data_IF_202734488404
#
_entry.id   IF_202734488404
#
_cell.length_a   1.000
_cell.length_b   1.000
_cell.length_c   1.000
_cell.angle_alpha   90.00
_cell.angle_beta   90.00
_cell.angle_gamma   90.00
#
_symmetry.space_group_name_H-M   'P 1'
#
loop_
_entity.id
_entity.type
_entity.pdbx_description
1 polymer ?
#
# COMPACT_ATOMS: atom_id res chain seq x y z
N UNK A 1 15.47 26.29 5.52
CA UNK A 1 14.24 25.57 5.76
C UNK A 1 14.21 24.45 6.30
N UNK A 2 13.42 23.98 7.82
CA UNK A 2 13.69 22.60 8.62
C UNK A 2 13.14 21.64 7.50
N UNK A 3 14.16 20.27 7.70
CA UNK A 3 13.72 19.09 6.93
C UNK A 3 12.23 18.67 7.71
N UNK A 4 11.89 19.02 9.00
CA UNK A 4 10.73 19.00 9.74
C UNK A 4 9.32 19.54 9.37
N UNK A 5 9.60 20.58 8.23
CA UNK A 5 8.52 21.58 7.90
C UNK A 5 8.33 20.87 6.59
N UNK A 6 9.48 20.58 5.75
CA UNK A 6 9.12 19.82 4.55
C UNK A 6 8.45 18.21 4.66
N UNK A 7 8.59 17.45 5.67
CA UNK A 7 8.38 16.26 5.70
C UNK A 7 6.71 16.70 5.96
N UNK A 8 6.46 17.27 7.53
CA UNK A 8 5.06 18.19 7.43
C UNK A 8 4.10 18.43 6.18
N UNK A 9 4.93 18.90 5.23
CA UNK A 9 3.86 19.24 3.81
C UNK A 9 3.65 18.25 3.04
N UNK A 10 4.46 17.10 3.40
CA UNK A 10 4.07 15.27 2.45
C UNK A 10 3.47 14.48 3.37
N UNK A 11 2.99 14.53 4.19
CA UNK A 11 1.91 13.72 5.14
C UNK A 11 0.17 14.03 4.22
N UNK A 12 0.50 12.89 4.48
CA UNK A 12 -1.30 12.88 3.67
C UNK A 12 -2.32 12.13 4.69
N UNK A 13 -1.51 11.58 5.59
CA UNK A 13 -2.52 11.21 6.79
C UNK A 13 -3.60 12.03 7.99
N UNK A 14 -2.98 13.40 8.15
CA UNK A 14 -3.88 14.78 8.50
C UNK A 14 -4.87 15.36 7.26
N UNK A 15 -4.64 15.08 6.10
CA UNK A 15 -5.16 16.15 5.44
C UNK A 15 -7.01 15.60 5.21
N UNK A 16 -7.26 16.46 4.59
CA UNK A 16 -9.22 15.78 4.14
C UNK A 16 -9.12 15.10 2.56
N UNK A 17 -10.22 14.37 2.83
CA UNK A 17 -10.28 13.62 1.26
C UNK A 17 -10.31 14.47 0.12
N UNK A 18 -11.23 15.56 0.23
CA UNK A 18 -11.20 16.68 -1.24
C UNK A 18 -9.55 17.37 -1.35
N UNK A 19 -9.07 17.43 -0.47
CA UNK A 19 -7.67 17.94 -0.14
C UNK A 19 -6.56 17.01 -1.13
N UNK A 20 -6.73 15.81 -0.79
CA UNK A 20 -6.06 14.80 -1.36
C UNK A 20 -6.22 14.62 -2.66
N UNK A 21 -7.75 14.57 -3.03
CA UNK A 21 -7.98 14.42 -4.52
C UNK A 21 -8.00 15.46 -5.23
N UNK A 22 -7.66 16.99 -4.76
CA UNK A 22 -6.92 17.93 -5.45
C UNK A 22 -5.71 17.70 -5.75
N UNK A 23 -4.92 17.71 -4.93
CA UNK A 23 -3.41 17.29 -5.02
C UNK A 23 -2.64 15.99 -5.84
N UNK A 24 -3.43 14.82 -6.12
CA UNK A 24 -3.83 14.00 -6.79
C UNK A 24 -4.18 14.26 -8.04
N UNK A 25 -5.10 15.39 -8.19
CA UNK A 25 -5.41 15.37 -10.27
C UNK A 25 -4.26 16.90 -10.17
N UNK A 26 -3.92 17.38 -9.21
CA UNK A 26 -2.47 18.97 -10.13
C UNK A 26 -1.41 18.11 -11.15
N UNK A 27 -0.82 19.04 -10.95
CA UNK A 27 0.53 18.60 -11.89
C UNK A 27 1.92 18.70 -10.89
N UNK A 28 1.27 18.30 -9.44
CA UNK A 28 2.48 17.89 -8.83
C UNK A 28 3.12 16.93 -8.83
N UNK A 29 3.94 16.48 -8.78
CA UNK A 29 4.03 14.74 -9.00
C UNK A 29 4.37 13.99 -7.73
N UNK A 30 3.50 14.58 -6.46
CA UNK A 30 3.53 13.96 -5.54
C UNK A 30 2.01 14.64 -5.26
N UNK A 31 1.44 13.92 -4.43
CA UNK A 31 1.07 12.17 -3.99
C UNK A 31 0.45 11.88 -5.41
N UNK A 32 1.79 10.64 -5.26
CA UNK A 32 1.39 9.84 -7.08
C UNK A 32 0.28 8.43 -6.74
N UNK A 33 0.72 7.54 -8.20
CA UNK A 33 -0.20 6.41 -7.45
C UNK A 33 1.07 5.64 -7.52
N UNK A 34 1.71 5.62 -6.39
CA UNK A 34 2.23 4.41 -5.58
C UNK A 34 1.34 5.44 -4.11
N UNK A 35 1.21 6.14 -3.34
CA UNK A 35 0.59 6.81 -2.21
C UNK A 35 -0.54 6.38 -2.64
N UNK A 36 -1.26 6.75 -3.06
CA UNK A 36 -3.22 6.01 -3.90
C UNK A 36 -2.90 4.59 -3.53
N UNK A 37 -2.16 3.93 -3.97
CA UNK A 37 -2.44 2.53 -3.61
C UNK A 37 -1.89 1.95 -2.42
N UNK A 38 -1.10 2.66 -1.71
CA UNK A 38 -1.31 2.52 -0.36
C UNK A 38 -2.37 2.89 0.26
N UNK A 39 -2.77 4.13 -0.04
CA UNK A 39 -3.93 4.70 0.80
C UNK A 39 -5.60 3.70 0.36
N UNK A 40 -5.38 3.36 -0.99
CA UNK A 40 -6.96 2.02 -1.36
C UNK A 40 -6.06 0.98 -0.47
N UNK A 41 -5.45 0.77 -0.69
CA UNK A 41 -4.94 -0.96 0.50
C UNK A 41 -5.18 -0.89 2.28
N UNK A 42 -5.13 0.65 2.62
CA UNK A 42 -5.79 1.49 3.88
C UNK A 42 -7.40 1.81 4.25
N UNK A 43 -7.78 1.75 2.99
CA UNK A 43 -9.43 1.73 2.72
C UNK A 43 -9.42 0.44 3.20
N UNK A 44 -8.58 -0.91 2.24
CA UNK A 44 -9.48 -1.85 2.28
C UNK A 44 -9.24 -2.49 3.88
N UNK A 45 -8.04 -2.11 4.23
CA UNK A 45 -8.02 -2.37 6.41
C UNK A 45 -9.19 -2.06 7.20
N UNK A 46 -9.03 -1.03 6.34
CA UNK A 46 -10.24 -0.27 7.09
C UNK A 46 -11.95 -1.08 7.41
N UNK A 47 -11.80 -1.61 6.02
CA UNK A 47 -13.05 -2.08 5.42
C UNK A 47 -12.99 -3.88 6.38
N UNK A 48 -12.28 -4.50 6.60
CA UNK A 48 -11.80 -5.44 7.14
C UNK A 48 -12.11 -5.37 8.92
N UNK A 49 -11.32 -4.32 9.37
CA UNK A 49 -11.60 -3.71 10.34
C UNK A 49 -13.33 -3.82 10.78
N UNK A 50 -13.78 -3.14 10.14
CA UNK A 50 -15.24 -3.14 10.20
C UNK A 50 -16.15 -3.77 9.77
N UNK A 51 -16.15 -5.02 9.29
CA UNK A 51 -16.80 -6.05 9.01
C UNK A 51 -16.33 -6.83 10.67
N UNK A 52 -15.18 -7.05 11.00
CA UNK A 52 -14.74 -7.74 12.01
C UNK A 52 -15.82 -7.11 13.21
N UNK A 53 -15.79 -5.86 13.56
CA UNK A 53 -15.82 -5.03 14.34
C UNK A 53 -18.14 -5.18 14.70
N UNK A 54 -18.29 -5.03 13.60
CA UNK A 54 -19.36 -5.74 13.55
C UNK A 54 -19.76 -7.33 13.11
N UNK A 55 -19.00 -8.29 13.50
CA UNK A 55 -19.25 -9.43 13.79
C UNK A 55 -19.16 -9.58 15.48
N UNK A 56 -17.85 -9.15 15.96
CA UNK A 56 -17.73 -9.28 17.56
C UNK A 56 -18.84 -9.19 18.25
N UNK A 57 -19.28 -9.68 19.50
CA UNK A 57 -20.01 -9.31 20.15
C UNK A 57 -21.51 -10.11 20.35
N UNK A 58 -21.85 -10.47 19.46
CA UNK A 58 -23.16 -11.01 18.37
C UNK A 58 -23.53 -12.71 18.75
N UNK A 59 -23.76 -12.53 19.38
CA UNK A 59 -24.54 -13.92 19.67
C UNK A 59 -24.20 -15.44 18.66
N UNK A 60 -24.62 -14.55 17.31
CA UNK A 60 -24.93 -15.36 15.98
C UNK A 60 -23.47 -15.70 15.97
N UNK A 61 -22.31 -15.32 16.14
CA UNK A 61 -21.32 -15.16 15.56
C UNK A 61 -20.25 -15.60 16.66
N UNK A 62 -20.73 -16.53 17.82
CA UNK A 62 -19.63 -16.40 19.41
C UNK A 62 -19.02 -17.60 18.91
N UNK A 63 -19.06 -18.82 17.83
CA UNK A 63 -18.35 -19.64 17.45
C UNK A 63 -16.99 -19.28 16.61
N UNK A 64 -16.91 -17.99 15.65
CA UNK A 64 -16.16 -17.16 14.97
C UNK A 64 -15.62 -16.06 15.41
N UNK A 65 -16.42 -15.28 17.05
CA UNK A 65 -15.68 -13.99 17.84
C UNK A 65 -14.58 -13.71 17.92
N UNK A 66 -13.60 -15.04 18.18
CA UNK A 66 -12.09 -14.74 18.53
C UNK A 66 -11.19 -14.74 17.42
N UNK A 67 -11.54 -15.42 16.22
CA UNK A 67 -10.66 -15.56 14.70
C UNK A 67 -11.35 -13.62 14.50
N UNK A 68 -12.64 -13.39 14.47
CA UNK A 68 -12.99 -12.33 14.11
C UNK A 68 -12.07 -10.76 14.49
N UNK A 69 -11.97 -11.06 15.50
CA UNK A 69 -11.36 -9.98 16.72
C UNK A 69 -9.93 -9.90 16.07
N UNK A 70 -9.41 -10.93 16.34
CA UNK A 70 -7.75 -11.36 15.52
C UNK A 70 -7.59 -10.72 14.80
N UNK A 71 -8.28 -10.72 13.60
CA UNK A 71 -8.60 -10.47 11.98
C UNK A 71 -8.67 -8.53 12.26
N UNK A 72 -9.29 -8.58 13.18
CA UNK A 72 -10.03 -7.15 13.27
C UNK A 72 -8.52 -6.40 13.56
N UNK A 73 -8.01 -6.75 14.47
CA UNK A 73 -6.87 -5.97 15.03
C UNK A 73 -5.19 -6.08 14.27
N UNK A 74 -5.33 -7.23 13.31
CA UNK A 74 -4.54 -7.26 12.57
C UNK A 74 -4.37 -6.34 11.83
N UNK A 75 -5.95 -6.48 11.20
CA UNK A 75 -6.19 -5.40 9.63
C UNK A 75 -6.09 -4.10 10.06
N UNK A 76 -6.56 -3.57 11.28
CA UNK A 76 -5.99 -2.02 12.03
C UNK A 76 -4.33 -1.70 12.12
N UNK A 77 -3.67 -2.76 12.53
CA UNK A 77 -1.96 -2.68 12.17
C UNK A 77 -1.68 -2.44 10.95
N UNK A 78 -2.20 -3.32 9.64
CA UNK A 78 -1.64 -2.97 8.56
C UNK A 78 -2.25 -1.56 8.41
N UNK A 79 -3.76 -1.15 8.32
CA UNK A 79 -4.08 -0.10 7.64
C UNK A 79 -2.83 1.47 7.95
N UNK A 80 -2.47 1.18 9.33
CA UNK A 80 -1.41 2.03 9.88
C UNK A 80 0.02 2.12 9.21
N UNK A 81 0.39 1.14 8.99
CA UNK A 81 2.07 0.25 7.93
C UNK A 81 1.49 1.27 6.50
N UNK A 82 0.23 1.25 5.97
CA UNK A 82 -0.45 1.20 4.51
C UNK A 82 -0.25 2.86 4.91
N UNK A 83 -0.90 3.64 5.84
CA UNK A 83 -1.18 5.13 5.54
C UNK A 83 0.06 5.89 5.78
N UNK A 84 1.19 5.11 6.66
CA UNK A 84 2.57 5.31 6.58
C UNK A 84 3.59 5.41 5.07
N UNK A 85 2.99 4.20 4.74
CA UNK A 85 3.93 4.01 3.27
C UNK A 85 3.24 4.91 2.38
N UNK A 86 2.24 5.53 2.45
CA UNK A 86 1.13 6.79 1.45
C UNK A 86 2.45 8.02 1.43
N UNK A 87 2.92 8.02 2.59
CA UNK A 87 3.79 9.36 2.78
C UNK A 87 5.32 8.84 2.50
N UNK A 88 5.29 7.98 2.91
CA UNK A 88 6.80 7.50 2.45
C UNK A 88 7.21 7.34 1.07
N UNK A 89 6.19 7.10 -0.12
CA UNK A 89 6.24 6.98 -1.40
C UNK A 89 6.48 8.27 -2.02
N UNK A 90 5.66 9.26 -1.06
CA UNK A 90 5.79 11.10 -1.39
C UNK A 90 7.15 11.38 -1.20
N UNK A 91 7.76 10.98 -0.20
CA UNK A 91 9.26 11.40 0.39
C UNK A 91 10.49 10.58 -0.74
N UNK A 92 10.10 9.70 -0.75
CA UNK A 92 11.30 8.97 -1.42
C UNK A 92 10.82 9.45 -3.32
N UNK A 93 9.74 9.51 -4.11
CA UNK A 93 10.02 10.46 -4.91
C UNK A 93 10.83 11.87 -4.58
N UNK A 94 10.50 12.63 -3.57
CA UNK A 94 10.75 14.11 -3.12
C UNK A 94 12.35 13.61 -3.12
N UNK A 95 12.77 13.14 -2.89
CA UNK A 95 14.28 12.53 -2.25
C UNK A 95 14.77 12.50 -3.39
N UNK A 96 14.38 11.52 -4.82
CA UNK A 96 14.77 11.50 -5.93
C UNK A 96 14.97 12.53 -6.63
N UNK A 97 13.81 13.40 -7.11
CA UNK A 97 13.96 14.45 -7.26
C UNK A 97 15.46 15.81 -7.19
N UNK A 98 15.26 15.31 -5.67
CA UNK A 98 16.11 16.55 -5.05
C UNK A 98 17.52 16.27 -5.82
N UNK A 99 18.30 14.76 -5.33
CA UNK A 99 19.23 14.40 -6.05
C UNK A 99 19.60 14.38 -7.22
N UNK A 100 18.59 14.26 -8.38
CA UNK A 100 18.67 15.12 -9.61
C UNK A 100 19.09 16.49 -9.81
N UNK A 101 18.42 17.21 -9.00
CA UNK A 101 19.15 18.73 -9.05
C UNK A 101 20.22 19.02 -8.68
N UNK A 102 21.20 18.04 -7.99
CA UNK A 102 22.26 17.99 -7.36
C UNK A 102 23.31 19.14 -8.24
N UNK A 103 24.32 19.66 -7.85
CA UNK A 103 25.50 20.03 -9.02
C UNK A 103 26.49 19.01 -9.74
N UNK A 104 26.62 19.08 -10.74
CA UNK A 104 27.73 18.53 -11.99
C UNK A 104 28.40 19.08 -12.03
N UNK A 105 28.93 20.00 -12.02
CA UNK A 105 30.10 20.60 -12.95
C UNK A 105 31.73 19.77 -12.52
N UNK A 106 31.88 19.54 -11.39
CA UNK A 106 33.37 18.92 -10.68
C UNK A 106 32.90 17.26 -10.69
N UNK A 107 34.14 16.66 -10.72
CA UNK A 107 33.98 15.25 -10.65
C UNK A 107 33.40 14.88 -8.99
N UNK A 108 33.70 15.37 -7.92
CA UNK A 108 33.37 15.67 -6.52
C UNK A 108 31.95 15.73 -6.51
N UNK A 109 31.32 16.44 -7.75
CA UNK A 109 29.50 16.83 -7.40
C UNK A 109 29.04 15.75 -7.91
N UNK A 110 29.69 15.51 -9.04
CA UNK A 110 29.43 14.47 -10.57
C UNK A 110 28.84 12.71 -8.99
N UNK A 111 30.14 12.31 -8.16
CA UNK A 111 29.98 11.15 -7.54
C UNK A 111 29.29 11.62 -6.63
N UNK A 112 29.13 12.81 -5.96
CA UNK A 112 27.99 13.05 -4.80
C UNK A 112 26.55 12.81 -5.17
N UNK A 113 26.44 13.49 -6.84
CA UNK A 113 25.21 12.89 -6.77
C UNK A 113 24.79 12.15 -7.37
N UNK A 114 25.60 10.97 -8.14
CA UNK A 114 25.66 9.91 -8.17
C UNK A 114 25.26 8.82 -6.91
N UNK A 115 25.64 8.76 -5.98
CA UNK A 115 25.53 8.11 -4.58
C UNK A 115 23.84 8.28 -4.30
N UNK A 116 23.43 9.79 -3.89
CA UNK A 116 22.33 10.43 -3.85
C UNK A 116 21.22 10.15 -4.44
N UNK A 117 21.21 9.44 -6.01
CA UNK A 117 20.24 9.34 -6.89
C UNK A 117 20.26 8.05 -7.08
N UNK A 118 21.42 7.33 -6.56
CA UNK A 118 21.64 5.80 -5.89
C UNK A 118 20.59 5.52 -5.05
N UNK A 119 20.74 5.50 -4.06
CA UNK A 119 20.07 6.02 -2.33
C UNK A 119 18.86 5.89 -2.54
N UNK A 120 17.94 7.05 -3.74
CA UNK A 120 17.01 7.17 -3.53
C UNK A 120 16.19 6.51 -4.41
N UNK A 121 16.78 6.20 -5.63
CA UNK A 121 16.14 4.91 -6.47
C UNK A 121 15.69 3.90 -5.85
N UNK A 122 16.79 3.61 -4.71
CA UNK A 122 16.53 2.50 -4.25
C UNK A 122 15.09 2.25 -3.27
N UNK A 123 15.09 3.88 -2.70
CA UNK A 123 13.83 3.52 -1.51
C UNK A 123 12.79 4.02 -2.31
N UNK A 124 12.60 4.75 -3.73
CA UNK A 124 11.68 4.41 -4.75
C UNK A 124 11.01 3.52 -5.30
N UNK A 125 11.66 2.50 -5.32
CA UNK A 125 11.36 0.93 -5.76
C UNK A 125 10.87 -0.01 -4.34
N UNK A 126 11.87 0.42 -3.55
CA UNK A 126 11.55 -0.25 -2.36
C UNK A 126 10.28 0.15 -1.24
N UNK A 127 9.71 0.90 -1.53
CA UNK A 127 8.20 1.62 -0.52
C UNK A 127 7.27 0.94 -1.74
N UNK A 128 6.84 0.84 -2.55
CA UNK A 128 5.83 0.38 -3.37
C UNK A 128 6.28 -1.21 -3.45
N UNK A 129 6.70 -1.84 -3.15
CA UNK A 129 7.64 -3.36 -2.96
C UNK A 129 6.88 -3.62 -1.27
N UNK A 130 7.00 -2.97 -0.85
CA UNK A 130 6.56 -2.83 1.37
C UNK A 130 5.07 -3.19 0.76
N UNK A 131 4.40 -1.46 -0.23
CA UNK A 131 3.38 -1.67 0.06
C UNK A 131 2.78 -2.60 -0.91
N UNK A 132 2.98 -3.31 -1.54
CA UNK A 132 2.36 -4.75 -2.36
C UNK A 132 2.20 -5.75 -1.11
N UNK A 133 3.30 -5.79 -0.11
CA UNK A 133 3.68 -7.00 0.60
C UNK A 133 2.65 -6.80 1.61
N UNK A 134 2.32 -5.48 2.28
CA UNK A 134 1.54 -5.29 3.78
C UNK A 134 0.33 -5.15 2.63
N UNK A 135 -0.23 -5.03 1.87
CA UNK A 135 -1.49 -5.03 1.01
C UNK A 135 -2.28 -6.67 0.88
N UNK A 136 -1.02 -7.26 0.34
CA UNK A 136 -1.33 -8.81 0.34
C UNK A 136 -1.85 -9.38 1.75
N UNK A 137 -1.14 -8.82 2.93
CA UNK A 137 -1.37 -9.66 4.19
C UNK A 137 -2.95 -8.81 4.53
N UNK A 138 -3.54 -7.88 4.14
CA UNK A 138 -4.62 -7.31 4.46
C UNK A 138 -5.88 -8.11 3.64
N UNK A 139 -5.24 -8.27 1.85
CA UNK A 139 -6.09 -9.24 1.33
C UNK A 139 -6.26 -10.70 1.72
N UNK A 140 -5.19 -11.23 2.64
CA UNK A 140 -5.07 -12.78 3.41
C UNK A 140 -6.72 -12.61 4.41
N UNK A 141 -6.27 -11.40 5.14
CA UNK A 141 -7.05 -11.06 5.67
C UNK A 141 -9.31 -10.62 5.40
N UNK A 142 -8.87 -9.98 4.50
CA UNK A 142 -10.24 -9.75 3.74
C UNK A 142 -10.68 -11.02 2.94
N UNK A 143 -10.28 -12.66 2.97
CA UNK A 143 -10.26 -13.35 2.60
C UNK A 143 -11.19 -14.53 3.64
N UNK A 144 -9.57 -14.35 4.56
CA UNK A 144 -10.59 -15.11 6.02
C UNK A 144 -12.00 -14.41 6.59
N UNK A 145 -11.74 -13.45 6.59
CA UNK A 145 -13.17 -12.61 7.63
C UNK A 145 -14.15 -12.67 6.11
N UNK A 146 -14.73 -12.75 4.89
CA UNK A 146 -15.38 -12.96 3.68
C UNK A 146 -16.66 -14.40 3.96
N UNK A 147 -16.38 -15.93 4.59
CA UNK A 147 -16.73 -16.56 5.00
C UNK A 147 -17.47 -16.44 6.34
N UNK A 148 -16.58 -16.12 7.64
CA UNK A 148 -17.40 -15.75 9.06
C UNK A 148 -18.04 -14.61 8.85
N UNK A 149 -18.02 -13.63 8.22
CA UNK A 149 -18.18 -12.20 9.14
C UNK A 149 -19.47 -11.60 9.24
N UNK A 150 -20.21 -10.78 9.62
CA UNK A 150 -21.74 -10.56 10.29
C UNK A 150 -22.03 -10.37 8.37
N UNK A 151 -23.10 -11.11 8.13
CA UNK A 151 -23.36 -11.45 6.46
C UNK A 151 -24.12 -9.70 6.24
N UNK A 152 -24.68 -9.05 7.00
CA UNK A 152 -25.23 -7.52 6.71
C UNK A 152 -23.63 -7.14 6.23
N UNK A 153 -22.32 -7.32 6.32
CA UNK A 153 -21.51 -6.37 6.40
C UNK A 153 -21.22 -7.62 5.10
N UNK A 154 -21.22 -8.51 4.31
CA UNK A 154 -20.89 -8.92 3.54
C UNK A 154 -20.02 -8.57 2.00
N UNK A 155 -20.86 -7.49 1.87
CA UNK A 155 -20.39 -6.68 0.80
C UNK A 155 -19.22 -5.87 0.92
N UNK A 156 -18.91 -5.33 2.03
CA UNK A 156 -18.15 -4.81 2.14
C UNK A 156 -16.67 -5.46 2.41
N UNK A 157 -16.90 -6.91 3.02
CA UNK A 157 -15.94 -7.90 2.76
C UNK A 157 -15.23 -7.98 1.23
N UNK A 158 -16.61 -7.86 0.49
CA UNK A 158 -15.62 -7.81 -1.03
C UNK A 158 -15.38 -6.77 -1.29
N UNK A 159 -15.79 -5.81 -0.90
CA UNK A 159 -15.19 -3.96 -1.50
C UNK A 159 -13.62 -4.53 -0.89
N UNK A 160 -13.29 -4.74 0.00
CA UNK A 160 -12.05 -4.49 1.16
C UNK A 160 -11.44 -5.28 0.02
N UNK A 161 -12.08 -6.97 -0.57
CA UNK A 161 -11.02 -7.69 -1.53
C UNK A 161 -10.17 -7.17 -2.63
N UNK A 162 -11.65 -6.61 -3.16
CA UNK A 162 -11.30 -5.85 -4.24
C UNK A 162 -10.12 -4.56 -4.79
N UNK A 163 -10.49 -3.87 -3.18
CA UNK A 163 -9.42 -2.36 -3.79
C UNK A 163 -7.81 -2.53 -2.81
N UNK A 164 -8.02 -3.97 -2.15
CA UNK A 164 -6.70 -4.48 -1.74
C UNK A 164 -5.97 -5.01 -2.79
N UNK A 165 -6.92 -5.64 -3.69
CA UNK A 165 -6.18 -6.24 -4.93
C UNK A 165 -5.54 -5.32 -6.01
N UNK A 166 -6.84 -3.98 -5.83
CA UNK A 166 -5.98 -3.13 -6.92
C UNK A 166 -4.58 -2.57 -6.17
N UNK A 167 -4.90 -2.32 -4.64
CA UNK A 167 -3.54 -1.80 -4.00
C UNK A 167 -2.05 -2.72 -4.28
N UNK A 168 -2.36 -3.99 -4.58
CA UNK A 168 -1.01 -5.03 -4.95
C UNK A 168 -0.95 -4.30 -6.49
N UNK A 169 -1.87 -4.58 -7.34
CA UNK A 169 -1.80 -4.21 -8.55
C UNK A 169 -1.11 -2.71 -8.97
N UNK A 170 -1.74 -1.66 -8.39
CA UNK A 170 -0.67 -0.55 -8.23
C UNK A 170 0.55 -0.25 -8.01
N UNK A 171 0.63 -0.39 -6.46
CA UNK A 171 2.10 -1.05 -6.47
C UNK A 171 2.99 -1.56 -6.53
N UNK A 172 2.42 -2.87 -7.63
CA UNK A 172 3.66 -3.57 -8.53
C UNK A 172 4.02 -2.77 -10.03
N UNK A 173 3.04 -2.25 -9.80
CA UNK A 173 3.13 -1.22 -11.71
C UNK A 173 4.57 0.04 -11.17
N UNK A 174 4.26 0.56 -9.67
CA UNK A 174 5.27 1.45 -9.34
C UNK A 174 6.29 0.93 -9.37
N UNK A 175 6.80 -0.32 -8.90
CA UNK A 175 7.94 -1.03 -8.84
C UNK A 175 8.28 -1.40 -9.49
N UNK A 176 7.92 -1.76 -10.98
CA UNK A 176 8.42 -2.12 -12.04
C UNK A 176 8.29 -0.30 -12.54
N UNK A 177 8.35 0.74 -12.75
CA UNK A 177 8.74 1.93 -13.60
C UNK A 177 9.83 2.53 -12.54
N UNK A 178 10.32 1.94 -11.48
CA UNK A 178 11.39 2.42 -10.50
C UNK A 178 12.61 1.14 -10.27
N UNK A 179 12.19 0.04 -11.11
CA UNK A 179 12.98 -1.01 -11.78
C UNK A 179 14.53 -0.32 -12.48
N UNK A 180 14.37 0.16 -13.11
CA UNK A 180 15.38 0.68 -14.45
C UNK A 180 16.15 1.55 -13.69
N UNK A 181 15.95 2.18 -12.55
CA UNK A 181 16.76 3.72 -12.42
C UNK A 181 17.53 2.90 -11.45
N UNK A 182 17.37 1.53 -10.49
CA UNK A 182 18.46 1.01 -10.07
C UNK A 182 20.35 0.77 -10.13
N UNK A 183 20.74 0.95 -9.56
CA UNK A 183 22.36 0.49 -9.57
C UNK A 183 22.22 -0.90 -10.02
N UNK A 184 23.06 -1.08 -11.79
CA UNK A 184 23.32 -3.14 -12.21
C UNK A 184 23.71 -3.63 -11.20
N UNK A 185 22.68 -4.78 -10.80
CA UNK A 185 22.84 -5.80 -9.81
C UNK A 185 22.40 -5.17 -8.61
N UNK A 186 21.61 -4.52 -8.34
CA UNK A 186 21.15 -4.05 -7.21
C UNK A 186 20.85 -5.31 -6.62
N UNK A 187 21.05 -5.85 -5.50
CA UNK A 187 19.73 -6.69 -4.66
C UNK A 187 18.36 -6.58 -5.17
N UNK A 188 17.84 -5.61 -4.67
CA UNK A 188 16.33 -5.05 -4.51
C UNK A 188 15.88 -5.49 -5.93
N UNK A 189 16.86 -5.69 -7.10
CA UNK A 189 16.63 -6.01 -8.53
C UNK A 189 16.09 -6.91 -8.97
N UNK A 190 16.61 -8.23 -8.32
CA UNK A 190 16.62 -9.57 -7.98
C UNK A 190 14.94 -9.94 -7.37
N UNK A 191 15.39 -9.19 -6.15
CA UNK A 191 14.23 -9.68 -5.74
C UNK A 191 12.92 -9.31 -5.54
N UNK A 192 12.89 -8.30 -6.10
CA UNK A 192 11.57 -8.07 -6.91
C UNK A 192 11.44 -8.57 -8.44
N UNK A 193 12.37 -9.03 -9.43
CA UNK A 193 12.29 -9.87 -10.06
C UNK A 193 11.44 -11.18 -9.70
N UNK A 194 11.72 -12.18 -8.60
CA UNK A 194 11.17 -13.09 -8.12
C UNK A 194 9.80 -13.07 -7.42
N UNK A 195 9.92 -11.89 -6.90
CA UNK A 195 8.30 -11.62 -5.91
C UNK A 195 7.49 -10.97 -6.54
N UNK A 196 7.40 -10.32 -7.31
CA UNK A 196 6.31 -9.71 -8.13
C UNK A 196 5.41 -10.30 -8.87
N UNK A 197 5.74 -11.52 -9.35
CA UNK A 197 4.88 -12.48 -10.33
C UNK A 197 4.06 -13.21 -9.06
N UNK A 198 4.75 -13.92 -8.06
CA UNK A 198 3.72 -14.48 -7.16
C UNK A 198 2.96 -13.18 -6.18
N UNK A 199 3.44 -11.81 -5.90
CA UNK A 199 2.49 -10.96 -5.53
C UNK A 199 1.25 -11.20 -6.48
N UNK A 200 1.12 -10.71 -7.50
CA UNK A 200 0.28 -11.00 -9.13
C UNK A 200 -0.92 -11.79 -8.80
N UNK A 201 0.03 -12.92 -8.74
CA UNK A 201 -0.93 -14.51 -8.71
C UNK A 201 -1.48 -14.74 -6.87
N UNK A 202 -0.74 -14.49 -6.32
CA UNK A 202 -1.63 -14.38 -4.86
C UNK A 202 -2.93 -13.20 -4.82
N UNK A 203 -2.53 -12.38 -5.36
CA UNK A 203 -3.53 -10.93 -5.55
C UNK A 203 -4.94 -11.50 -6.53
N UNK A 204 -4.76 -12.22 -7.82
CA UNK A 204 -5.66 -13.01 -8.01
C UNK A 204 -6.40 -14.35 -7.40
N UNK A 205 -5.89 -15.21 -6.74
CA UNK A 205 -6.70 -16.16 -6.12
C UNK A 205 -6.88 -15.45 -5.45
N UNK A 206 -6.50 -14.91 -4.27
CA UNK A 206 -7.08 -14.08 -2.82
C UNK A 206 -8.37 -13.55 -3.30
N UNK A 207 -7.98 -12.65 -4.40
CA UNK A 207 -9.52 -11.83 -4.28
C UNK A 207 -10.74 -12.88 -5.10
N UNK A 208 -9.91 -13.72 -6.09
CA UNK A 208 -11.21 -14.41 -6.20
C UNK A 208 -11.72 -15.45 -5.62
N UNK A 209 -11.29 -16.05 -4.84
CA UNK A 209 -11.68 -16.78 -3.08
C UNK A 209 -12.68 -16.05 -2.85
N UNK A 210 -12.21 -14.92 -2.38
CA UNK A 210 -12.74 -13.60 -1.16
C UNK A 210 -14.48 -13.45 -1.38
N UNK A 211 -14.96 -12.95 -3.33
CA UNK A 211 -15.59 -12.83 -4.00
C UNK A 211 -16.52 -14.03 -3.79
N UNK A 212 -15.53 -15.46 -3.86
CA UNK A 212 -16.52 -16.40 -4.28
C UNK A 212 -17.68 -16.19 -2.94
N UNK A 213 -16.75 -16.41 -2.07
CA UNK A 213 -17.51 -16.69 -0.42
C UNK A 213 -18.40 -15.25 -0.14
N UNK A 214 -17.83 -13.88 -0.47
CA UNK A 214 -19.07 -13.12 -0.77
C UNK A 214 -20.32 -13.34 -0.93
N UNK A 215 -20.16 -13.84 -2.72
CA UNK A 215 -21.46 -13.97 -3.31
C UNK A 215 -22.46 -15.93 -3.33
N UNK A 216 -21.68 -16.37 -2.19
CA UNK A 216 -22.49 -17.66 -1.74
C UNK A 216 -23.17 -16.45 -0.48
N UNK A 217 -23.25 -15.81 0.28
CA UNK A 217 -23.56 -15.25 1.51
C UNK A 217 -24.70 -14.23 1.15
N UNK A 218 -24.27 -13.52 0.11
CA UNK A 218 -25.47 -11.98 -0.76
C UNK A 218 -26.64 -13.17 -1.49
N UNK A 219 -26.52 -13.81 -1.43
CA UNK A 219 -27.91 -14.85 -2.66
C UNK A 219 -27.24 -14.70 -4.07
#
# INVERSE_FOLDING_TARGET
>A
MNETHAASQLALAPIRIDELLERLSSSDPVPGGGSAAALAGAVGASLVSMVAALTVGRDAYADVEAEAREIGEAASGLRDQLVALADEDSIAYQAYMDARRLPRQTETERATRARAMEGAAVQAADVPLRTARVAREVLELARRIAPIGNRNAASDAGVAALLTAAAISGAVLNVRINLPQLPEGAPLQRQASEELPQLEQDAAALEAAALADVSARIG
#
